data_IF_704984547235
#
_entry.id   IF_704984547235
#
_cell.length_a   1.000
_cell.length_b   1.000
_cell.length_c   1.000
_cell.angle_alpha   90.00
_cell.angle_beta   90.00
_cell.angle_gamma   90.00
#
_symmetry.space_group_name_H-M   'P 1'
#
loop_
_entity.id
_entity.type
_entity.pdbx_description
1 polymer ?
#
# COMPACT_ATOMS: atom_id res chain seq x y z
N UNK A 1 45.47 10.34 36.26
CA UNK A 1 45.77 10.80 34.77
C UNK A 1 45.46 10.62 33.91
N UNK A 2 44.27 11.21 32.99
CA UNK A 2 43.46 10.92 31.88
C UNK A 2 44.43 11.04 30.53
N UNK A 3 44.11 10.66 29.41
CA UNK A 3 44.61 10.93 27.82
C UNK A 3 44.17 9.77 27.37
N UNK A 4 43.13 9.79 26.73
CA UNK A 4 42.68 9.98 25.56
C UNK A 4 42.96 9.01 24.14
N UNK A 5 41.75 8.54 23.38
CA UNK A 5 41.76 7.38 22.15
C UNK A 5 40.65 8.02 21.54
N UNK A 6 40.77 9.15 20.85
CA UNK A 6 39.91 9.97 19.72
C UNK A 6 40.62 9.61 18.52
N UNK A 7 40.79 8.95 17.48
CA UNK A 7 41.78 8.83 16.22
C UNK A 7 41.10 8.02 15.08
N UNK A 8 40.23 6.64 15.45
CA UNK A 8 39.92 5.88 14.39
C UNK A 8 38.16 6.09 13.67
N UNK A 9 37.64 7.19 14.56
CA UNK A 9 36.13 7.33 14.08
C UNK A 9 36.62 8.32 13.09
N UNK A 10 37.19 9.20 12.85
CA UNK A 10 37.41 10.20 11.99
C UNK A 10 38.19 10.09 10.66
N UNK A 11 39.14 9.06 10.87
CA UNK A 11 39.45 8.36 9.35
C UNK A 11 38.33 7.77 8.52
N UNK A 12 37.46 6.86 9.08
CA UNK A 12 36.25 6.11 8.56
C UNK A 12 35.37 6.85 8.06
N UNK A 13 35.44 8.16 8.61
CA UNK A 13 33.72 8.39 7.83
C UNK A 13 34.60 9.79 6.51
N UNK A 14 36.19 10.21 6.71
CA UNK A 14 36.51 10.83 5.38
C UNK A 14 36.08 9.99 4.68
N UNK A 15 36.76 8.59 4.60
CA UNK A 15 36.94 7.72 3.19
C UNK A 15 35.16 7.53 2.86
N UNK A 16 34.15 6.92 3.47
CA UNK A 16 32.97 6.98 3.18
C UNK A 16 32.55 8.02 3.04
N UNK A 17 32.83 9.61 2.79
CA UNK A 17 31.76 10.63 2.45
C UNK A 17 32.53 11.22 0.85
N UNK A 18 33.29 10.34 0.75
CA UNK A 18 34.25 10.82 -0.76
C UNK A 18 33.77 10.04 -2.22
N UNK A 19 33.24 8.46 -1.74
CA UNK A 19 32.62 8.10 -2.83
C UNK A 19 31.31 7.08 -2.80
N UNK A 20 30.72 7.04 -3.62
CA UNK A 20 29.05 6.50 -3.32
C UNK A 20 29.90 4.84 -3.23
N UNK A 21 29.35 4.44 -2.15
CA UNK A 21 29.54 3.16 -1.66
C UNK A 21 28.09 2.56 -0.82
N UNK A 22 27.75 0.60 -1.41
CA UNK A 22 27.10 -0.03 -1.23
C UNK A 22 28.28 -0.60 -0.19
N UNK A 23 27.57 -1.60 0.95
CA UNK A 23 28.32 -2.03 2.18
C UNK A 23 27.42 -3.23 2.78
N UNK A 24 27.85 -4.96 2.10
CA UNK A 24 27.76 -6.00 2.23
C UNK A 24 28.43 -6.30 3.67
N UNK A 25 27.44 -6.96 4.73
CA UNK A 25 28.28 -7.32 5.61
C UNK A 25 27.41 -8.87 6.42
N UNK A 26 28.54 -9.88 6.57
CA UNK A 26 28.10 -10.32 7.11
C UNK A 26 28.32 -11.36 8.70
N UNK A 27 27.22 -11.33 9.34
CA UNK A 27 27.13 -11.79 10.87
C UNK A 27 27.10 -13.20 11.05
N UNK A 28 28.48 -13.76 11.28
CA UNK A 28 28.16 -14.78 11.89
C UNK A 28 28.60 -15.24 13.56
N UNK A 29 27.07 -15.75 13.96
CA UNK A 29 26.56 -15.73 15.50
C UNK A 29 27.36 -17.18 15.22
N UNK A 30 27.78 -17.79 16.48
CA UNK A 30 28.57 -18.91 16.92
C UNK A 30 27.29 -19.70 16.77
N UNK A 31 25.88 -19.82 17.15
CA UNK A 31 25.24 -20.71 17.74
C UNK A 31 23.61 -20.07 16.99
N UNK A 32 23.34 -20.93 16.11
CA UNK A 32 21.54 -20.63 15.53
C UNK A 32 22.03 -19.74 14.10
N UNK A 33 21.65 -20.44 13.02
CA UNK A 33 21.52 -19.77 11.51
C UNK A 33 22.29 -18.19 11.08
N UNK A 34 23.30 -18.67 10.02
CA UNK A 34 24.01 -17.48 9.82
C UNK A 34 23.07 -16.29 8.92
N UNK A 35 22.62 -15.13 9.88
CA UNK A 35 21.67 -14.26 9.23
C UNK A 35 22.73 -13.21 8.44
N UNK A 36 22.69 -13.13 7.12
CA UNK A 36 22.92 -12.36 5.79
C UNK A 36 21.95 -10.86 5.97
N UNK A 37 23.47 -10.13 6.66
CA UNK A 37 23.12 -8.20 5.99
C UNK A 37 23.16 -7.57 5.38
N UNK A 38 22.59 -7.06 4.14
CA UNK A 38 22.46 -6.43 2.92
C UNK A 38 22.69 -4.93 3.14
N UNK A 39 23.50 -4.09 3.37
CA UNK A 39 23.20 -2.44 3.58
C UNK A 39 23.63 -2.09 2.97
N UNK A 40 22.64 -1.20 1.84
CA UNK A 40 23.73 -0.19 0.74
C UNK A 40 23.24 1.06 1.60
N UNK A 41 24.46 1.64 1.81
CA UNK A 41 24.60 3.32 2.24
C UNK A 41 24.08 4.17 0.78
N UNK A 42 23.61 5.10 0.98
CA UNK A 42 23.77 6.30 -0.25
C UNK A 42 24.35 7.21 0.78
N UNK A 43 24.72 8.27 -0.09
CA UNK A 43 25.90 9.44 0.50
C UNK A 43 25.18 10.64 1.21
N UNK A 44 23.81 10.79 1.12
CA UNK A 44 23.30 12.08 1.39
C UNK A 44 22.44 12.30 2.26
N UNK A 45 21.85 11.05 2.60
CA UNK A 45 21.38 10.63 4.33
C UNK A 45 21.49 9.39 4.72
N UNK A 46 21.67 9.47 5.97
CA UNK A 46 22.18 7.95 6.89
C UNK A 46 21.25 6.69 6.77
N UNK A 47 21.18 6.50 5.29
CA UNK A 47 20.18 5.01 5.82
C UNK A 47 20.46 3.94 5.94
N UNK A 48 20.64 2.92 6.45
CA UNK A 48 20.79 1.67 6.22
C UNK A 48 19.93 0.32 6.12
N UNK A 49 19.90 0.31 5.19
CA UNK A 49 18.94 -1.41 4.57
C UNK A 49 19.44 -2.30 5.39
N UNK A 50 18.46 -3.51 6.07
CA UNK A 50 18.69 -4.21 6.76
C UNK A 50 17.97 -5.25 5.70
N UNK A 51 18.17 -6.24 4.99
CA UNK A 51 17.46 -7.68 4.38
C UNK A 51 17.85 -8.85 5.51
N UNK A 52 16.70 -9.34 5.76
CA UNK A 52 16.31 -10.74 6.29
C UNK A 52 15.61 -11.81 5.84
N UNK A 53 16.74 -12.74 5.45
CA UNK A 53 16.12 -13.72 4.65
C UNK A 53 16.08 -15.20 4.99
N UNK A 54 15.33 -15.96 5.20
CA UNK A 54 14.90 -17.43 5.07
C UNK A 54 15.50 -19.07 5.16
N UNK A 55 14.91 -19.78 5.15
CA UNK A 55 15.62 -20.76 5.80
C UNK A 55 16.37 -21.68 5.09
N UNK A 56 16.15 -21.76 3.44
CA UNK A 56 16.41 -23.25 2.49
C UNK A 56 17.90 -23.07 2.23
N UNK A 57 18.76 -23.41 2.04
CA UNK A 57 20.26 -23.42 1.88
C UNK A 57 20.36 -24.51 0.46
N UNK A 58 19.91 -24.69 0.02
CA UNK A 58 20.29 -25.73 -1.21
C UNK A 58 20.55 -25.14 -2.48
N UNK A 59 19.09 -24.52 -3.15
CA UNK A 59 19.03 -23.53 -3.88
C UNK A 59 19.37 -22.50 -3.99
N UNK A 60 19.44 -21.85 -2.85
CA UNK A 60 19.57 -20.79 -2.71
C UNK A 60 21.55 -20.04 -2.76
N UNK A 61 21.96 -21.35 -2.41
CA UNK A 61 23.43 -21.31 -2.71
C UNK A 61 24.20 -21.03 -4.00
N UNK A 62 23.33 -21.83 -5.00
CA UNK A 62 23.72 -22.16 -6.44
C UNK A 62 23.67 -20.90 -6.83
N UNK A 63 22.21 -19.76 -6.91
CA UNK A 63 22.04 -18.72 -7.56
C UNK A 63 22.96 -16.96 -6.99
N UNK A 64 23.57 -17.72 -5.36
CA UNK A 64 24.18 -16.78 -4.79
C UNK A 64 25.74 -16.62 -4.74
N UNK A 65 25.81 -18.22 -5.07
CA UNK A 65 27.60 -18.15 -5.80
C UNK A 65 27.78 -17.83 -7.40
N UNK A 66 26.54 -17.75 -8.34
CA UNK A 66 26.87 -17.39 -9.28
C UNK A 66 27.00 -15.67 -9.22
N UNK A 67 26.26 -15.30 -8.33
CA UNK A 67 25.59 -13.64 -8.56
C UNK A 67 27.34 -13.06 -7.99
N UNK A 68 27.69 -13.64 -6.24
CA UNK A 68 28.94 -13.49 -6.06
C UNK A 68 30.20 -13.77 -6.73
N UNK A 69 30.33 -14.85 -7.57
CA UNK A 69 31.35 -15.05 -8.71
C UNK A 69 31.67 -14.13 -9.71
N UNK A 70 30.04 -13.87 -9.86
CA UNK A 70 30.04 -12.44 -11.14
C UNK A 70 30.53 -11.08 -10.54
N UNK A 71 30.35 -10.61 -9.11
CA UNK A 71 30.62 -9.51 -9.20
C UNK A 71 31.68 -9.82 -8.16
N UNK A 72 32.33 -10.23 -7.42
CA UNK A 72 33.53 -10.24 -7.04
C UNK A 72 34.44 -9.98 -8.01
N UNK A 73 34.48 -10.07 -9.59
CA UNK A 73 35.14 -9.75 -10.31
C UNK A 73 35.93 -7.68 -10.23
N UNK A 74 36.99 -7.78 -10.58
CA UNK A 74 37.80 -6.37 -10.36
C UNK A 74 36.80 -5.54 -11.15
N UNK A 75 36.78 -6.64 -12.16
CA UNK A 75 35.87 -5.52 -13.85
C UNK A 75 34.46 -4.66 -12.58
N UNK A 76 33.85 -5.20 -12.16
CA UNK A 76 32.50 -4.78 -11.37
C UNK A 76 32.64 -3.98 -10.04
N UNK A 77 33.43 -4.05 -9.29
CA UNK A 77 33.46 -4.03 -8.30
C UNK A 77 34.82 -4.17 -7.29
N UNK A 78 35.29 -3.48 -6.17
CA UNK A 78 36.71 -3.53 -5.38
C UNK A 78 35.83 -4.05 -4.34
N UNK A 79 36.67 -5.24 -3.99
CA UNK A 79 36.76 -5.90 -2.67
C UNK A 79 37.66 -5.34 -1.39
N UNK A 80 36.59 -4.86 -0.27
CA UNK A 80 37.16 -4.24 1.31
C UNK A 80 37.06 -5.06 1.93
N UNK A 81 37.79 -5.45 2.82
CA UNK A 81 37.98 -6.20 4.07
C UNK A 81 38.02 -5.15 5.43
N UNK A 82 37.01 -5.33 6.04
CA UNK A 82 36.18 -4.62 7.09
C UNK A 82 35.94 -5.55 8.52
N UNK A 83 36.23 -5.47 9.43
CA UNK A 83 35.77 -6.49 10.51
C UNK A 83 35.79 -7.59 10.65
N UNK A 84 36.59 -8.40 9.46
CA UNK A 84 35.99 -9.79 9.11
C UNK A 84 35.19 -10.16 8.31
N UNK A 85 34.89 -8.61 7.82
CA UNK A 85 33.57 -9.00 6.76
C UNK A 85 34.05 -8.18 5.24
N UNK A 86 33.65 -9.13 3.96
CA UNK A 86 33.70 -9.00 2.80
C UNK A 86 32.55 -8.04 2.27
N UNK A 87 34.00 -6.72 1.71
CA UNK A 87 32.69 -5.95 1.49
C UNK A 87 32.89 -5.63 0.13
N UNK A 88 31.94 -5.20 -1.09
CA UNK A 88 32.25 -5.49 -2.30
C UNK A 88 31.35 -3.87 -2.54
N UNK A 89 32.10 -2.91 -3.45
CA UNK A 89 31.90 -1.52 -3.49
C UNK A 89 31.62 -1.61 -5.25
N UNK A 90 30.56 -1.57 -5.70
CA UNK A 90 30.67 -1.43 -6.95
C UNK A 90 30.98 -0.19 -7.61
N UNK A 91 32.21 -0.14 -8.96
CA UNK A 91 32.12 0.75 -9.24
C UNK A 91 31.55 1.38 -9.90
N UNK A 92 31.86 2.88 -9.99
CA UNK A 92 31.18 4.08 -10.80
C UNK A 92 30.46 3.74 -12.28
N UNK A 93 29.56 3.85 -12.55
CA UNK A 93 28.61 3.42 -13.53
C UNK A 93 28.10 2.13 -13.69
N UNK A 94 28.19 1.24 -12.56
CA UNK A 94 27.68 -0.33 -12.57
C UNK A 94 26.65 -0.07 -11.65
N UNK A 95 26.46 0.93 -10.73
CA UNK A 95 25.40 0.74 -9.97
C UNK A 95 24.12 0.68 -10.28
N UNK A 96 23.10 1.05 -11.14
CA UNK A 96 22.18 0.84 -12.22
C UNK A 96 21.86 -0.86 -11.97
N UNK A 97 22.88 -0.99 -12.96
CA UNK A 97 23.25 -2.54 -13.27
C UNK A 97 23.08 -3.38 -12.04
N UNK A 98 23.42 -3.42 -10.72
CA UNK A 98 23.75 -3.89 -9.73
C UNK A 98 22.31 -3.78 -9.06
N UNK A 99 22.37 -2.85 -8.95
CA UNK A 99 20.58 -2.77 -8.77
C UNK A 99 19.49 -3.42 -9.11
N UNK A 100 19.06 -3.15 -10.84
CA UNK A 100 18.31 -4.06 -11.30
C UNK A 100 18.94 -5.51 -11.26
N UNK A 101 20.17 -5.93 -11.23
CA UNK A 101 20.36 -7.46 -10.82
C UNK A 101 19.81 -7.48 -9.52
N UNK A 102 20.42 -6.87 -8.33
CA UNK A 102 19.79 -7.49 -6.98
C UNK A 102 18.13 -7.46 -7.24
N UNK A 103 17.52 -6.45 -7.17
CA UNK A 103 16.00 -6.85 -7.51
C UNK A 103 15.62 -7.87 -8.86
N UNK A 104 16.36 -8.19 -9.39
CA UNK A 104 16.11 -9.65 -10.48
C UNK A 104 16.25 -10.73 -9.25
N UNK A 105 17.34 -10.66 -8.53
CA UNK A 105 17.77 -12.18 -7.55
C UNK A 105 16.60 -11.95 -6.57
N UNK A 106 16.30 -10.98 -5.92
CA UNK A 106 15.16 -10.95 -4.77
C UNK A 106 13.86 -11.13 -5.37
N UNK A 107 13.72 -10.94 -6.61
CA UNK A 107 12.46 -11.43 -7.00
C UNK A 107 12.21 -13.26 -7.87
N UNK A 108 13.49 -13.61 -8.00
CA UNK A 108 13.86 -15.01 -8.52
C UNK A 108 14.01 -15.62 -7.14
N UNK A 109 14.37 -15.61 -6.04
CA UNK A 109 14.50 -16.34 -4.92
C UNK A 109 12.54 -16.05 -4.24
N UNK A 110 11.95 -14.84 -4.17
CA UNK A 110 10.61 -14.92 -4.11
C UNK A 110 9.73 -16.09 -4.75
N UNK A 111 10.48 -15.79 -6.34
CA UNK A 111 9.27 -16.91 -7.14
C UNK A 111 9.83 -17.97 -6.93
N UNK A 112 11.22 -18.64 -6.22
CA UNK A 112 11.38 -20.03 -5.74
C UNK A 112 10.69 -20.61 -4.65
N UNK A 113 10.56 -19.61 -3.70
CA UNK A 113 9.76 -19.89 -2.51
C UNK A 113 8.28 -20.12 -2.86
N UNK A 114 7.53 -19.79 -3.79
CA UNK A 114 6.07 -19.76 -4.25
C UNK A 114 6.01 -21.42 -4.94
N UNK A 115 6.81 -21.60 -5.69
CA UNK A 115 7.22 -23.10 -6.08
C UNK A 115 6.60 -24.34 -5.41
N UNK A 116 7.61 -24.41 -3.64
CA UNK A 116 7.63 -25.34 -2.97
C UNK A 116 6.16 -25.03 -2.16
N UNK A 117 5.69 -24.12 -2.33
CA UNK A 117 3.69 -23.90 -1.71
C UNK A 117 3.15 -25.08 -2.64
N UNK A 118 3.43 -25.72 -3.93
CA UNK A 118 2.94 -26.54 -4.77
C UNK A 118 2.51 -27.90 -3.73
N UNK A 119 2.90 -28.43 -2.94
CA UNK A 119 2.38 -29.60 -2.68
C UNK A 119 1.66 -29.37 -1.42
N UNK A 120 0.79 -28.99 -1.05
CA UNK A 120 -0.64 -29.85 -0.44
C UNK A 120 -1.83 -28.71 -0.35
N UNK A 121 -2.57 -29.50 -1.09
CA UNK A 121 -4.15 -29.93 -0.73
C UNK A 121 -5.51 -28.62 -0.99
N UNK A 122 -5.17 -27.94 -1.48
CA UNK A 122 -6.29 -26.67 -1.09
C UNK A 122 -6.89 -26.40 -3.04
N UNK A 123 -6.20 -26.58 -3.95
CA UNK A 123 -6.14 -26.45 -5.20
C UNK A 123 -7.69 -27.05 -6.11
N UNK A 124 -8.88 -27.79 -4.64
CA UNK A 124 -9.99 -28.13 -5.60
C UNK A 124 -11.13 -27.68 -4.70
N UNK A 125 -11.43 -26.07 -4.84
CA UNK A 125 -12.70 -25.80 -4.57
C UNK A 125 -12.89 -24.44 -4.98
N UNK A 126 -13.46 -24.10 -6.40
CA UNK A 126 -14.46 -22.48 -7.00
C UNK A 126 -13.33 -22.38 -7.97
N UNK A 127 -13.75 -22.83 -9.57
CA UNK A 127 -13.44 -21.88 -10.24
C UNK A 127 -13.57 -20.40 -10.56
N UNK A 128 -12.25 -19.74 -10.79
CA UNK A 128 -12.59 -18.82 -11.52
C UNK A 128 -11.34 -18.46 -13.05
N UNK A 129 -11.89 -18.44 -13.92
CA UNK A 129 -10.67 -18.72 -15.22
C UNK A 129 -9.95 -17.50 -15.19
N UNK A 130 -8.62 -18.74 -15.53
CA UNK A 130 -7.20 -18.07 -15.58
C UNK A 130 -7.18 -18.51 -17.01
N UNK A 131 -6.81 -17.00 -18.01
CA UNK A 131 -5.99 -16.75 -18.96
C UNK A 131 -4.82 -16.64 -18.84
N UNK A 132 -3.80 -18.00 -18.91
CA UNK A 132 -2.84 -18.70 -19.02
C UNK A 132 -1.72 -17.74 -20.01
N UNK A 133 -0.74 -17.10 -20.22
CA UNK A 133 0.31 -17.10 -20.46
C UNK A 133 1.01 -17.77 -20.58
N UNK A 134 1.36 -18.89 -20.84
CA UNK A 134 2.63 -19.70 -20.50
C UNK A 134 3.93 -19.43 -21.56
N UNK A 135 5.29 -19.03 -21.35
CA UNK A 135 6.43 -18.57 -22.45
C UNK A 135 6.57 -20.37 -21.89
N UNK A 136 6.79 -21.15 -22.89
CA UNK A 136 7.21 -22.17 -23.36
C UNK A 136 8.55 -22.16 -24.61
N UNK A 137 9.74 -22.22 -24.21
CA UNK A 137 10.67 -22.66 -25.27
C UNK A 137 10.51 -23.81 -26.54
N UNK A 138 9.69 -23.01 -27.70
CA UNK A 138 9.58 -24.04 -28.95
C UNK A 138 10.36 -23.30 -29.96
N UNK A 139 10.82 -24.18 -30.34
CA UNK A 139 11.47 -23.31 -31.87
C UNK A 139 10.68 -22.62 -33.13
N UNK A 140 10.98 -21.43 -33.69
CA UNK A 140 10.73 -21.23 -34.44
C UNK A 140 9.35 -21.07 -35.33
N UNK A 141 9.34 -19.46 -34.69
CA UNK A 141 8.04 -18.66 -35.54
C UNK A 141 8.53 -17.31 -34.90
N UNK A 142 8.47 -15.93 -35.92
CA UNK A 142 8.46 -14.71 -35.74
C UNK A 142 6.90 -14.33 -35.04
N UNK A 143 7.16 -14.51 -33.36
CA UNK A 143 6.17 -13.97 -32.64
C UNK A 143 6.16 -12.67 -32.54
N UNK A 144 5.20 -12.02 -32.98
CA UNK A 144 5.55 -10.36 -32.84
C UNK A 144 5.53 -10.19 -31.44
N UNK A 145 6.36 -9.09 -30.94
CA UNK A 145 6.71 -8.55 -30.00
C UNK A 145 5.26 -7.56 -29.36
N UNK A 146 4.93 -8.44 -28.47
CA UNK A 146 3.48 -7.54 -27.56
C UNK A 146 4.38 -6.63 -26.75
N UNK A 147 3.83 -5.06 -27.48
CA UNK A 147 4.31 -4.04 -26.79
C UNK A 147 4.57 -3.78 -25.82
N UNK A 148 6.00 -3.56 -25.52
CA UNK A 148 6.22 -2.84 -23.99
C UNK A 148 4.96 -2.23 -23.65
N UNK A 149 4.05 -2.11 -22.39
CA UNK A 149 3.19 -1.72 -21.89
C UNK A 149 3.97 -0.33 -21.16
N UNK A 150 3.33 0.89 -21.30
CA UNK A 150 4.22 1.85 -20.86
C UNK A 150 4.26 2.24 -19.62
N UNK A 151 5.50 1.41 -18.83
CA UNK A 151 6.03 1.84 -17.74
C UNK A 151 6.02 3.48 -17.14
N UNK A 152 5.93 4.56 -16.26
CA UNK A 152 6.18 5.57 -16.10
C UNK A 152 7.69 5.79 -16.34
N UNK A 153 8.20 6.81 -16.67
CA UNK A 153 9.48 6.88 -16.52
C UNK A 153 10.25 6.77 -15.45
N UNK A 154 11.53 6.07 -15.43
CA UNK A 154 11.93 5.83 -14.15
C UNK A 154 12.11 6.57 -13.07
N UNK A 155 12.39 8.15 -13.24
CA UNK A 155 12.41 9.13 -12.34
C UNK A 155 10.86 9.48 -11.48
N UNK A 156 10.07 8.77 -12.31
CA UNK A 156 8.41 8.59 -11.57
C UNK A 156 8.23 7.46 -11.29
N UNK A 157 8.93 6.20 -10.96
CA UNK A 157 8.52 5.14 -10.39
C UNK A 157 8.50 5.27 -8.83
N UNK A 158 7.77 4.39 -8.19
CA UNK A 158 7.48 4.59 -7.21
C UNK A 158 9.13 3.87 -6.07
N UNK A 159 9.31 4.89 -5.17
CA UNK A 159 10.49 4.93 -4.20
C UNK A 159 10.24 4.05 -3.09
N UNK A 160 11.05 3.83 -2.82
CA UNK A 160 10.76 3.05 -1.13
C UNK A 160 12.20 3.40 -0.35
N UNK A 161 11.55 3.40 1.06
CA UNK A 161 12.89 3.67 1.61
C UNK A 161 11.88 3.87 3.57
N UNK A 162 12.99 4.50 4.20
CA UNK A 162 12.28 4.40 5.75
C UNK A 162 11.10 4.97 6.05
N UNK A 163 10.58 4.39 6.61
CA UNK A 163 8.90 4.50 7.33
C UNK A 163 8.59 4.31 8.46
N UNK A 164 7.83 4.65 9.26
CA UNK A 164 7.49 4.83 10.39
C UNK A 164 7.15 3.35 10.81
N UNK A 165 6.71 2.71 9.83
CA UNK A 165 6.53 1.00 9.80
C UNK A 165 7.82 -0.08 9.88
N UNK A 166 9.32 0.54 9.80
CA UNK A 166 10.90 -0.50 9.21
C UNK A 166 11.07 -1.17 10.51
N UNK A 167 10.55 -0.91 11.54
CA UNK A 167 10.20 -2.27 12.91
C UNK A 167 9.31 -2.63 13.05
N UNK A 168 8.48 -2.86 12.06
CA UNK A 168 7.16 -4.21 12.35
C UNK A 168 7.57 -5.06 11.69
N UNK A 169 7.07 -6.16 12.44
CA UNK A 169 7.38 -7.14 11.41
C UNK A 169 5.63 -7.22 10.52
N UNK A 170 6.19 -8.03 9.18
CA UNK A 170 4.67 -8.26 8.63
C UNK A 170 3.44 -8.41 9.35
N UNK A 171 3.36 -9.38 10.33
CA UNK A 171 2.10 -9.67 11.16
C UNK A 171 1.74 -8.53 11.85
N UNK A 172 2.58 -7.94 12.10
CA UNK A 172 2.35 -6.46 12.94
C UNK A 172 1.85 -5.78 11.90
N UNK A 173 1.76 -4.94 11.26
CA UNK A 173 1.72 -4.07 9.78
C UNK A 173 0.50 -5.03 9.52
N UNK A 174 0.48 -5.89 9.40
CA UNK A 174 -1.24 -6.75 8.76
C UNK A 174 -1.88 -6.74 10.13
N UNK A 175 -1.78 -6.86 10.94
CA UNK A 175 -2.33 -6.86 12.27
C UNK A 175 -2.97 -5.35 12.43
N UNK A 176 -2.01 -4.63 12.56
CA UNK A 176 -2.42 -3.03 13.27
C UNK A 176 -2.35 -2.37 12.10
N UNK A 177 -1.64 -2.63 10.72
CA UNK A 177 -2.06 -1.13 10.04
C UNK A 177 -2.85 -1.68 8.92
N UNK A 178 -3.25 -2.66 8.71
CA UNK A 178 -4.43 -3.49 7.79
C UNK A 178 -5.56 -3.55 8.59
N UNK A 179 -6.59 -4.09 8.18
CA UNK A 179 -8.07 -3.89 8.62
C UNK A 179 -9.38 -4.57 7.23
N UNK A 180 -8.98 -4.71 6.79
CA UNK A 180 -9.65 -5.03 5.53
C UNK A 180 -10.52 -6.39 5.93
N UNK A 181 -11.98 -6.49 5.70
CA UNK A 181 -12.39 -7.83 6.37
C UNK A 181 -13.87 -8.06 5.29
N UNK A 182 -13.64 -8.59 3.97
CA UNK A 182 -14.39 -8.45 3.23
C UNK A 182 -15.27 -9.70 3.06
N UNK A 183 -16.44 -10.60 3.13
CA UNK A 183 -16.96 -11.23 3.24
C UNK A 183 -18.09 -11.60 2.17
N UNK A 184 -18.16 -12.98 1.70
CA UNK A 184 -19.33 -13.39 0.65
C UNK A 184 -20.32 -12.47 0.59
N UNK A 185 -21.15 -11.69 2.14
CA UNK A 185 -22.02 -11.02 2.11
C UNK A 185 -21.66 -9.59 1.13
N UNK A 186 -20.57 -9.17 1.58
CA UNK A 186 -20.62 -8.05 1.27
C UNK A 186 -20.13 -7.69 -0.29
N UNK A 187 -20.35 -8.93 -0.86
CA UNK A 187 -19.82 -8.78 -2.15
C UNK A 187 -21.23 -9.18 -2.73
N UNK A 188 -21.86 -10.09 -2.12
CA UNK A 188 -23.33 -10.32 -2.12
C UNK A 188 -24.60 -9.01 -2.12
N UNK A 189 -24.14 -8.15 -1.39
CA UNK A 189 -24.75 -7.09 -1.19
C UNK A 189 -24.03 -5.65 -2.78
N UNK A 190 -22.91 -5.72 -2.79
CA UNK A 190 -22.45 -5.18 -3.87
C UNK A 190 -22.95 -5.41 -5.27
N UNK A 191 -23.31 -6.61 -4.98
CA UNK A 191 -24.27 -7.56 -6.36
C UNK A 191 -25.25 -6.68 -6.74
N UNK A 192 -25.98 -6.41 -5.54
CA UNK A 192 -27.35 -6.23 -5.52
C UNK A 192 -27.25 -4.55 -5.69
N UNK A 193 -26.60 -3.68 -5.33
CA UNK A 193 -26.36 -2.56 -5.52
C UNK A 193 -26.51 -1.81 -6.97
N UNK A 194 -27.23 -0.84 -7.75
CA UNK A 194 -27.01 -0.19 -9.11
C UNK A 194 -25.91 -0.52 -9.23
N UNK A 195 -25.38 -0.85 -10.77
CA UNK A 195 -24.25 -0.55 -11.13
C UNK A 195 -23.79 0.56 -11.98
N UNK A 196 -23.09 1.47 -11.50
CA UNK A 196 -21.96 2.42 -11.87
C UNK A 196 -22.28 2.28 -13.53
N UNK A 197 -23.11 3.24 -14.03
CA UNK A 197 -22.74 3.43 -16.01
C UNK A 197 -21.85 4.58 -16.18
N UNK A 198 -20.36 3.85 -16.80
CA UNK A 198 -19.34 4.75 -17.37
C UNK A 198 -19.75 6.04 -18.52
N UNK A 199 -19.39 6.96 -18.38
CA UNK A 199 -19.42 8.43 -19.13
C UNK A 199 -17.88 7.97 -20.28
N UNK A 200 -17.88 7.49 -21.13
CA UNK A 200 -17.14 7.18 -22.19
C UNK A 200 -16.35 8.68 -22.21
N UNK A 201 -16.84 9.78 -22.71
CA UNK A 201 -16.41 11.16 -22.73
C UNK A 201 -15.92 11.63 -21.50
N UNK A 202 -16.18 11.52 -20.24
CA UNK A 202 -15.36 11.87 -19.17
C UNK A 202 -13.89 11.09 -19.05
N UNK A 203 -13.93 9.89 -19.48
CA UNK A 203 -12.94 9.11 -19.30
C UNK A 203 -11.67 9.26 -20.29
N UNK A 204 -12.21 9.58 -21.52
CA UNK A 204 -11.34 10.45 -22.73
C UNK A 204 -10.63 11.42 -22.03
N UNK A 205 -11.67 12.42 -21.43
CA UNK A 205 -10.64 13.90 -21.72
C UNK A 205 -10.26 14.67 -20.61
N UNK A 206 -10.73 13.81 -19.24
CA UNK A 206 -10.28 14.37 -18.01
C UNK A 206 -9.64 14.11 -16.94
N UNK A 207 -8.93 14.96 -16.03
CA UNK A 207 -8.08 14.48 -14.68
C UNK A 207 -9.26 15.33 -14.07
N UNK A 208 -9.14 14.87 -12.71
CA UNK A 208 -9.35 15.57 -11.64
C UNK A 208 -8.77 15.24 -10.23
N UNK A 209 -8.51 16.34 -9.20
CA UNK A 209 -8.09 15.59 -8.13
C UNK A 209 -8.85 16.41 -7.53
N UNK A 210 -9.94 16.09 -6.45
CA UNK A 210 -10.55 16.76 -5.52
C UNK A 210 -9.83 17.40 -4.61
N UNK A 211 -8.81 17.06 -3.81
CA UNK A 211 -7.88 17.57 -2.86
C UNK A 211 -7.59 19.17 -3.59
N UNK A 212 -7.36 19.54 -4.84
CA UNK A 212 -7.11 21.00 -5.09
C UNK A 212 -8.60 21.68 -5.72
N UNK A 213 -9.80 20.65 -5.60
CA UNK A 213 -11.31 21.59 -5.35
C UNK A 213 -11.50 21.78 -3.93
N UNK A 214 -10.77 21.11 -3.13
CA UNK A 214 -11.35 21.33 -1.32
C UNK A 214 -12.50 20.41 -1.09
N UNK A 215 -12.43 19.31 -1.83
CA UNK A 215 -13.45 18.02 -1.36
C UNK A 215 -12.73 16.84 -0.59
N UNK A 216 -11.13 17.22 0.08
CA UNK A 216 -10.68 16.06 1.04
C UNK A 216 -10.47 16.46 2.22
N UNK A 217 -10.62 16.15 3.16
CA UNK A 217 -10.44 16.89 4.86
C UNK A 217 -8.77 16.38 4.58
N UNK A 218 -8.18 16.95 6.12
CA UNK A 218 -6.67 16.51 6.41
C UNK A 218 -6.68 14.98 6.43
N UNK A 219 -5.19 14.92 6.22
CA UNK A 219 -4.77 13.22 6.39
C UNK A 219 -5.06 13.19 7.94
N UNK A 220 -5.32 11.89 8.10
CA UNK A 220 -5.78 10.92 9.54
C UNK A 220 -4.90 9.73 10.24
N UNK A 221 -4.65 9.43 10.96
CA UNK A 221 -3.71 8.47 11.64
C UNK A 221 -4.94 7.76 12.75
N UNK A 222 -4.76 5.98 11.95
CA UNK A 222 -5.38 5.07 12.55
C UNK A 222 -4.66 4.33 13.74
N UNK A 223 -3.08 4.83 13.75
CA UNK A 223 -2.22 4.51 14.51
C UNK A 223 -2.29 2.89 14.69
N UNK A 224 -2.32 1.87 15.94
CA UNK A 224 -1.91 0.66 16.24
C UNK A 224 -3.29 -0.08 16.24
N UNK A 225 -4.21 0.64 15.49
CA UNK A 225 -5.63 -0.73 15.23
C UNK A 225 -6.20 -0.60 13.82
N UNK A 226 -6.67 -1.99 13.35
CA UNK A 226 -6.85 -2.48 12.50
C UNK A 226 -8.05 -1.65 11.95
N UNK A 227 -8.42 -0.44 11.44
CA UNK A 227 -9.32 0.34 11.43
C UNK A 227 -9.71 1.06 10.13
N UNK A 228 -8.77 0.69 9.50
CA UNK A 228 -8.37 1.67 8.10
C UNK A 228 -9.78 1.70 7.40
N UNK A 229 -10.86 0.18 7.25
CA UNK A 229 -11.96 0.50 6.68
C UNK A 229 -12.97 1.33 7.78
N UNK A 230 -13.46 2.05 8.80
CA UNK A 230 -13.37 3.14 9.24
C UNK A 230 -13.13 4.56 9.01
N UNK A 231 -12.43 4.54 8.72
CA UNK A 231 -11.22 5.77 8.04
C UNK A 231 -11.84 5.96 6.71
N UNK A 232 -11.95 5.19 5.37
CA UNK A 232 -12.21 5.08 4.43
C UNK A 232 -13.48 5.30 4.49
N UNK A 233 -14.50 4.51 5.04
CA UNK A 233 -16.28 4.86 5.09
C UNK A 233 -16.24 6.46 5.64
N UNK A 234 -15.68 6.79 6.78
CA UNK A 234 -15.76 8.32 7.41
C UNK A 234 -15.20 9.59 6.17
N UNK A 235 -14.17 9.56 6.01
CA UNK A 235 -13.48 10.16 4.39
C UNK A 235 -14.14 10.49 3.50
N UNK A 236 -14.90 8.95 3.05
CA UNK A 236 -16.07 8.59 2.21
C UNK A 236 -17.22 9.87 2.07
N UNK A 237 -17.88 9.72 3.67
CA UNK A 237 -18.97 10.71 4.06
C UNK A 237 -18.69 12.18 3.71
N UNK A 238 -17.11 12.32 4.59
CA UNK A 238 -16.51 13.53 4.40
C UNK A 238 -16.55 13.95 3.56
N UNK A 239 -15.97 13.72 2.36
CA UNK A 239 -15.75 14.26 1.13
C UNK A 239 -16.90 14.14 0.15
N UNK A 240 -18.27 13.77 0.41
CA UNK A 240 -19.30 13.72 -0.20
C UNK A 240 -19.95 14.81 0.04
N UNK A 241 -19.91 14.90 1.83
CA UNK A 241 -20.66 15.82 2.41
C UNK A 241 -19.91 17.47 1.27
N UNK A 242 -18.84 17.83 1.03
CA UNK A 242 -18.14 18.57 0.52
C UNK A 242 -18.55 18.80 -0.66
N UNK A 243 -18.18 18.02 -1.65
CA UNK A 243 -18.61 17.51 -3.57
C UNK A 243 -20.09 18.01 -3.29
N UNK A 244 -21.24 17.54 -2.44
CA UNK A 244 -22.45 17.80 -2.27
C UNK A 244 -22.68 19.48 -1.64
N UNK A 245 -21.61 20.63 -1.78
CA UNK A 245 -22.33 21.34 -0.62
C UNK A 245 -22.96 21.44 0.82
N UNK A 246 -22.92 20.14 1.35
CA UNK A 246 -23.73 20.19 2.72
C UNK A 246 -22.74 20.51 3.35
N UNK A 247 -21.06 20.66 3.25
CA UNK A 247 -20.28 21.08 4.46
C UNK A 247 -19.45 22.04 3.47
N UNK A 248 -19.25 22.86 4.81
CA UNK A 248 -17.93 24.26 3.91
C UNK A 248 -16.69 23.97 3.98
N UNK A 249 -16.33 24.45 3.00
CA UNK A 249 -15.02 23.91 2.77
C UNK A 249 -14.11 24.79 3.72
N UNK A 250 -14.48 25.83 3.99
CA UNK A 250 -13.15 26.65 4.84
C UNK A 250 -13.65 25.84 6.42
N UNK A 251 -14.35 25.53 6.88
CA UNK A 251 -14.53 24.67 8.04
C UNK A 251 -15.10 23.24 7.70
N UNK A 252 -14.76 22.15 7.02
CA UNK A 252 -15.36 21.15 6.85
C UNK A 252 -15.29 20.43 8.27
N UNK A 253 -16.58 19.82 7.94
CA UNK A 253 -17.08 18.76 8.68
C UNK A 253 -16.11 17.75 9.12
N UNK A 254 -15.59 17.07 9.95
CA UNK A 254 -14.27 16.10 10.32
C UNK A 254 -15.26 15.17 10.98
N UNK A 255 -15.41 13.94 10.47
CA UNK A 255 -16.38 12.25 11.45
C UNK A 255 -15.29 11.98 11.98
N UNK A 256 -15.95 11.29 12.93
CA UNK A 256 -15.38 10.35 13.93
C UNK A 256 -15.22 8.85 13.24
N UNK A 257 -14.15 7.96 13.01
CA UNK A 257 -14.20 6.54 12.73
C UNK A 257 -14.06 6.22 14.24
N UNK A 258 -13.50 6.60 15.03
CA UNK A 258 -14.11 5.99 16.35
C UNK A 258 -15.68 5.51 16.85
N UNK A 259 -16.53 6.25 16.01
CA UNK A 259 -17.92 5.37 16.44
C UNK A 259 -18.26 4.18 15.65
N UNK A 260 -17.55 3.65 14.86
CA UNK A 260 -17.66 2.75 13.60
C UNK A 260 -17.09 1.28 14.89
N UNK A 261 -15.41 2.11 15.17
CA UNK A 261 -14.98 0.97 15.55
C UNK A 261 -15.75 0.62 17.02
N UNK A 262 -16.14 1.66 18.03
CA UNK A 262 -16.68 1.10 19.34
C UNK A 262 -18.59 0.23 18.95
N UNK A 263 -18.85 1.44 17.99
CA UNK A 263 -20.78 1.23 17.88
C UNK A 263 -20.76 -0.21 16.91
N UNK A 264 -20.15 -0.15 15.41
CA UNK A 264 -20.67 -0.74 14.87
C UNK A 264 -20.43 -2.53 14.94
N UNK A 265 -21.31 -3.29 15.64
CA UNK A 265 -20.78 -4.40 16.23
C UNK A 265 -22.11 -5.18 15.97
N UNK A 266 -23.03 -4.88 14.69
CA UNK A 266 -24.50 -5.16 14.64
C UNK A 266 -24.43 -6.68 14.13
N UNK A 267 -25.52 -7.24 14.29
CA UNK A 267 -25.63 -9.11 13.34
C UNK A 267 -25.81 -8.43 11.79
N UNK A 268 -25.81 -7.25 11.63
CA UNK A 268 -25.73 -7.53 9.75
C UNK A 268 -24.77 -6.84 9.56
N UNK A 269 -23.30 -6.57 10.76
CA UNK A 269 -22.17 -5.78 10.24
C UNK A 269 -21.26 -6.36 11.24
N UNK A 270 -20.80 -7.61 11.04
CA UNK A 270 -20.13 -8.16 12.40
C UNK A 270 -19.08 -8.01 12.03
N UNK A 271 -18.69 -6.54 11.94
CA UNK A 271 -17.32 -5.82 12.00
C UNK A 271 -16.45 -5.84 13.36
N UNK A 272 -15.35 -5.73 13.62
CA UNK A 272 -14.58 -6.20 14.88
C UNK A 272 -13.64 -5.22 15.53
N UNK A 273 -14.11 -3.75 14.92
CA UNK A 273 -13.45 -2.60 15.57
C UNK A 273 -11.92 -2.57 15.02
N UNK A 274 -10.98 -2.59 15.95
CA UNK A 274 -9.34 -2.84 15.39
C UNK A 274 -8.98 -4.30 15.60
N UNK A 275 -10.06 -5.52 15.24
CA UNK A 275 -9.73 -6.06 14.28
C UNK A 275 -9.99 -6.32 12.73
N UNK A 276 -10.68 -5.21 12.21
CA UNK A 276 -11.23 -5.44 10.83
C UNK A 276 -12.45 -5.05 10.79
N UNK A 277 -12.98 -4.93 9.79
CA UNK A 277 -14.19 -4.65 9.03
C UNK A 277 -14.51 -4.10 8.07
N UNK A 278 -15.66 -3.70 7.31
CA UNK A 278 -15.84 -3.97 5.95
C UNK A 278 -16.58 -2.32 5.87
N UNK A 279 -15.93 -1.62 4.39
CA UNK A 279 -16.67 -0.39 4.35
C UNK A 279 -17.85 -0.34 3.73
N UNK A 280 -18.70 -1.62 3.07
CA UNK A 280 -19.87 -1.66 2.49
C UNK A 280 -20.51 -1.76 3.63
N UNK A 281 -19.74 -2.54 4.89
CA UNK A 281 -21.16 -2.76 6.04
C UNK A 281 -21.02 -1.58 7.23
N UNK A 282 -20.07 -0.88 7.09
CA UNK A 282 -20.01 0.87 7.63
C UNK A 282 -20.93 1.82 6.68
N UNK A 283 -20.90 1.66 5.73
CA UNK A 283 -21.98 2.60 4.51
C UNK A 283 -23.17 2.33 4.81
N UNK A 284 -23.79 1.21 5.08
CA UNK A 284 -24.82 0.68 5.54
C UNK A 284 -25.32 0.84 6.70
N UNK A 285 -24.58 0.63 7.41
CA UNK A 285 -24.68 1.57 9.37
C UNK A 285 -25.25 3.17 9.12
N UNK A 286 -24.36 3.83 8.44
CA UNK A 286 -24.30 5.04 8.58
C UNK A 286 -25.93 5.36 7.35
N UNK A 287 -26.18 4.56 7.08
CA UNK A 287 -28.04 4.71 6.49
C UNK A 287 -28.65 5.18 7.47
N UNK A 288 -28.92 4.50 8.75
CA UNK A 288 -29.80 5.13 9.74
C UNK A 288 -29.44 5.60 10.72
N UNK A 289 -28.21 5.34 10.95
CA UNK A 289 -27.28 5.56 12.45
C UNK A 289 -27.37 7.26 11.85
N UNK A 290 -25.90 7.65 11.20
CA UNK A 290 -25.08 9.00 10.73
C UNK A 290 -24.50 9.23 11.24
N UNK A 291 -23.15 9.94 10.80
CA UNK A 291 -22.27 9.72 11.10
C UNK A 291 -21.89 11.08 12.10
N UNK A 292 -21.30 10.99 13.56
CA UNK A 292 -21.20 12.12 14.61
C UNK A 292 -19.15 13.11 13.82
N UNK A 293 -19.11 14.08 14.59
CA UNK A 293 -18.11 14.83 14.34
C UNK A 293 -17.22 14.19 15.49
N UNK A 294 -15.40 13.94 14.51
CA UNK A 294 -14.26 13.68 15.43
C UNK A 294 -14.44 14.43 16.67
N UNK A 295 -14.98 15.63 16.85
CA UNK A 295 -15.14 16.61 18.01
C UNK A 295 -15.80 16.26 19.20
N UNK A 296 -16.76 15.29 18.94
CA UNK A 296 -18.03 14.57 19.61
C UNK A 296 -17.65 13.57 19.94
N UNK A 297 -17.05 12.77 19.06
CA UNK A 297 -16.10 11.09 19.18
C UNK A 297 -14.93 11.38 18.64
N UNK A 298 -13.82 10.92 19.79
CA UNK A 298 -12.31 11.40 19.46
C UNK A 298 -11.97 10.06 19.31
N UNK A 299 -11.00 9.92 18.24
CA UNK A 299 -10.96 8.66 18.30
C UNK A 299 -9.19 8.24 19.21
N UNK A 300 -9.38 7.05 19.59
CA UNK A 300 -8.51 6.55 20.98
C UNK A 300 -8.05 5.24 20.50
N UNK A 301 -8.62 4.52 19.67
CA UNK A 301 -8.22 3.35 18.98
C UNK A 301 -6.87 3.46 18.58
N UNK A 302 -6.50 3.99 18.10
CA UNK A 302 -5.18 3.92 17.34
C UNK A 302 -4.07 4.27 18.62
N UNK A 303 -4.12 4.37 19.74
CA UNK A 303 -3.37 4.65 20.66
C UNK A 303 -3.36 3.06 21.89
N UNK A 304 -4.58 3.14 22.03
CA UNK A 304 -5.10 1.88 22.78
C UNK A 304 -4.89 0.54 22.19
N UNK A 305 -5.57 0.34 20.64
CA UNK A 305 -5.41 -1.07 20.03
C UNK A 305 -6.69 -1.29 20.64
N UNK A 306 -7.25 -0.99 21.35
CA UNK A 306 -9.12 -1.74 21.95
C UNK A 306 -9.91 -0.74 21.01
N UNK A 307 -10.81 -1.46 20.74
CA UNK A 307 -12.27 -0.81 20.56
C UNK A 307 -12.87 0.28 20.98
N UNK A 308 -12.47 0.48 22.42
CA UNK A 308 -13.65 1.70 22.60
C UNK A 308 -14.70 0.97 23.18
N UNK A 309 -15.72 2.36 24.35
CA UNK A 309 -16.61 1.89 24.41
C UNK A 309 -17.74 2.55 23.78
N UNK A 310 -18.71 2.18 22.83
CA UNK A 310 -19.78 2.77 22.21
C UNK A 310 -20.66 4.26 22.88
N UNK A 311 -20.12 5.20 22.62
CA UNK A 311 -20.94 6.42 23.22
C UNK A 311 -21.67 6.57 22.26
N UNK A 312 -22.16 6.80 21.24
CA UNK A 312 -23.06 7.22 19.80
C UNK A 312 -24.36 7.81 20.20
N UNK A 313 -24.59 9.30 20.41
CA UNK A 313 -25.70 10.34 20.00
C UNK A 313 -26.38 10.77 19.13
N UNK A 314 -27.73 9.79 18.79
CA UNK A 314 -28.39 10.38 17.69
C UNK A 314 -28.14 11.80 17.66
N UNK A 315 -28.03 12.73 18.44
CA UNK A 315 -28.11 14.12 18.37
C UNK A 315 -27.55 14.91 17.73
N UNK A 316 -26.23 13.95 17.66
CA UNK A 316 -24.92 14.81 17.53
C UNK A 316 -24.68 14.69 15.71
N UNK A 317 -25.26 13.30 15.34
CA UNK A 317 -24.91 12.68 14.13
C UNK A 317 -25.80 14.17 13.06
N UNK A 318 -24.68 14.26 11.69
CA UNK A 318 -24.64 15.29 10.89
C UNK A 318 -24.82 15.10 9.66
N UNK A 319 -24.20 13.73 9.13
CA UNK A 319 -24.75 13.13 7.96
C UNK A 319 -25.38 11.64 7.66
N UNK A 320 -25.82 11.24 7.34
CA UNK A 320 -26.60 9.90 6.88
C UNK A 320 -26.02 9.79 5.65
N UNK A 321 -25.68 8.34 5.33
CA UNK A 321 -25.31 8.34 3.54
C UNK A 321 -26.89 7.68 3.00
N UNK A 322 -27.18 8.21 1.96
CA UNK A 322 -28.38 8.40 0.60
C UNK A 322 -28.65 7.00 0.85
N UNK A 323 -29.81 6.48 1.02
CA UNK A 323 -29.87 4.94 0.76
C UNK A 323 -29.97 4.45 -1.09
N UNK A 324 -30.62 5.25 -1.47
CA UNK A 324 -30.73 5.41 -2.84
C UNK A 324 -29.28 5.62 -4.00
N UNK A 325 -28.51 5.84 -3.26
CA UNK A 325 -27.07 6.00 -3.84
C UNK A 325 -25.80 6.15 -3.37
N UNK A 326 -26.19 4.65 -2.67
CA UNK A 326 -25.03 3.99 -2.32
C UNK A 326 -24.49 2.97 -3.78
N UNK A 327 -23.50 2.95 -4.64
CA UNK A 327 -23.04 2.59 -5.76
C UNK A 327 -21.90 1.36 -5.68
N UNK A 328 -21.62 0.37 -6.12
CA UNK A 328 -20.40 -0.42 -5.87
C UNK A 328 -19.84 -0.45 -7.80
N UNK A 329 -18.81 -0.58 -7.47
CA UNK A 329 -18.06 -0.67 -8.89
C UNK A 329 -17.09 -2.02 -8.15
N UNK A 330 -17.05 -3.27 -8.83
CA UNK A 330 -16.35 -3.85 -9.03
C UNK A 330 -16.36 -5.16 -10.08
N UNK A 331 -15.35 -5.84 -10.08
CA UNK A 331 -14.75 -6.71 -11.01
C UNK A 331 -13.69 -6.86 -12.25
N UNK A 332 -12.51 -6.07 -11.51
CA UNK A 332 -11.30 -6.02 -12.21
C UNK A 332 -11.23 -5.08 -13.29
N UNK A 333 -12.43 -4.25 -13.59
CA UNK A 333 -12.40 -3.49 -14.56
C UNK A 333 -12.07 -1.68 -13.81
N UNK A 334 -11.70 -0.45 -14.33
CA UNK A 334 -11.33 0.67 -13.58
C UNK A 334 -12.14 1.83 -14.55
N UNK A 335 -12.81 1.41 -15.43
CA UNK A 335 -13.92 2.30 -16.08
C UNK A 335 -14.74 3.49 -15.50
N UNK A 336 -15.57 2.50 -15.26
CA UNK A 336 -16.66 2.84 -14.09
C UNK A 336 -16.12 3.84 -12.80
N UNK A 337 -15.03 3.26 -12.27
CA UNK A 337 -14.19 4.04 -11.62
C UNK A 337 -13.80 5.31 -11.09
N UNK A 338 -13.19 4.98 -12.88
CA UNK A 338 -12.56 6.81 -13.13
C UNK A 338 -13.56 7.60 -13.65
N UNK A 339 -14.54 7.14 -14.02
CA UNK A 339 -15.89 7.84 -14.59
C UNK A 339 -16.95 8.63 -13.79
N UNK A 340 -16.95 7.55 -11.91
CA UNK A 340 -17.48 8.11 -10.95
C UNK A 340 -16.37 8.60 -10.32
N UNK A 341 -15.17 8.79 -10.26
CA UNK A 341 -14.01 9.96 -9.60
C UNK A 341 -14.41 11.33 -10.15
N UNK A 342 -14.30 10.72 -11.68
CA UNK A 342 -14.29 12.11 -12.56
C UNK A 342 -15.95 13.50 -12.19
N UNK A 343 -16.72 12.15 -12.05
CA UNK A 343 -18.34 12.64 -12.07
C UNK A 343 -18.94 12.92 -10.42
N UNK A 344 -18.71 12.24 -9.68
CA UNK A 344 -19.46 12.30 -8.46
C UNK A 344 -18.59 12.41 -7.35
N UNK A 345 -17.20 12.42 -7.29
CA UNK A 345 -16.45 12.80 -5.96
C UNK A 345 -15.76 11.45 -5.71
N UNK A 346 -14.47 11.28 -4.60
CA UNK A 346 -14.18 10.62 -4.27
C UNK A 346 -14.81 9.22 -3.36
N UNK A 347 -14.02 7.89 -3.88
CA UNK A 347 -13.77 6.49 -3.51
C UNK A 347 -13.66 5.79 -2.35
N UNK A 348 -14.44 5.15 -1.63
CA UNK A 348 -13.95 4.08 -0.93
C UNK A 348 -13.10 3.12 -1.55
N UNK A 349 -11.81 2.65 -1.58
CA UNK A 349 -11.20 1.54 -2.40
C UNK A 349 -10.99 0.07 -1.31
N UNK A 350 -10.87 -0.55 -2.33
CA UNK A 350 -10.37 -1.93 -1.23
C UNK A 350 -8.64 -2.11 -2.10
N UNK A 351 -7.55 -2.41 -1.24
CA UNK A 351 -6.59 -2.35 -2.06
C UNK A 351 -5.40 -3.32 -1.24
N UNK A 352 -4.55 -4.14 -2.29
CA UNK A 352 -3.29 -5.05 -1.52
C UNK A 352 -2.21 -3.95 -0.86
N UNK A 353 -2.25 -3.65 0.40
CA UNK A 353 -0.88 -2.62 0.69
C UNK A 353 -0.20 -2.98 2.01
N UNK A 354 0.12 -4.44 1.76
CA UNK A 354 1.53 -5.16 2.35
C UNK A 354 2.99 -4.00 1.87
N UNK A 355 3.02 -3.64 0.54
CA UNK A 355 4.23 -3.31 -0.09
C UNK A 355 4.09 -2.07 0.13
N UNK A 356 2.86 -1.74 0.25
CA UNK A 356 3.18 0.04 0.77
C UNK A 356 4.05 -0.09 2.03
N UNK A 357 4.38 -0.96 2.65
CA UNK A 357 4.87 -0.44 4.36
C UNK A 357 6.42 0.38 4.24
N UNK A 358 6.97 0.60 3.15
CA UNK A 358 7.80 1.12 3.24
C UNK A 358 8.13 2.14 1.68
N UNK A 359 6.68 2.50 1.25
CA UNK A 359 6.55 3.14 0.20
C UNK A 359 6.78 4.97 0.76
N UNK A 360 7.63 6.12 -0.22
CA UNK A 360 7.71 6.72 0.17
C UNK A 360 7.56 7.91 -1.14
N UNK A 361 7.26 7.79 -2.38
CA UNK A 361 6.49 8.18 -3.20
C UNK A 361 6.87 7.83 -4.77
N UNK A 362 6.27 8.52 -5.97
CA UNK A 362 6.22 7.86 -7.28
C UNK A 362 4.97 7.03 -7.42
N UNK A 363 4.76 6.68 -8.58
CA UNK A 363 3.88 5.95 -9.29
C UNK A 363 4.02 4.44 -8.75
N UNK A 364 3.64 3.87 -8.08
CA UNK A 364 3.60 2.63 -7.88
C UNK A 364 2.69 1.76 -8.76
N UNK A 365 3.49 0.73 -9.49
CA UNK A 365 3.06 -0.15 -10.19
C UNK A 365 2.29 -1.58 -10.16
N UNK A 366 1.47 -2.64 -11.04
CA UNK A 366 1.35 -3.61 -10.10
C UNK A 366 2.47 -4.84 -10.08
N UNK A 367 3.38 -4.43 -10.43
CA UNK A 367 4.99 -5.41 -10.53
C UNK A 367 5.21 -5.32 -9.07
N UNK A 368 5.22 -4.12 -8.05
CA UNK A 368 5.43 -3.85 -7.22
C UNK A 368 4.71 -4.29 -6.52
N UNK A 369 3.07 -3.97 -6.37
CA UNK A 369 2.06 -5.05 -6.10
C UNK A 369 1.98 -6.45 -5.54
N UNK A 370 2.09 -6.93 -6.73
CA UNK A 370 1.89 -8.62 -6.68
C UNK A 370 0.11 -8.36 -6.93
N UNK A 371 -0.33 -9.48 -6.86
CA UNK A 371 -1.86 -10.11 -7.32
C UNK A 371 -2.25 -11.03 -6.48
N UNK A 372 -2.18 -10.33 -4.58
CA UNK A 372 -2.88 -11.11 -3.94
C UNK A 372 -4.41 -10.26 -3.57
N UNK A 373 -5.05 -10.96 -2.17
CA UNK A 373 -6.08 -10.32 -2.41
C UNK A 373 -6.21 -8.96 -1.78
N UNK A 374 -7.22 -7.83 -1.25
CA UNK A 374 -7.28 -6.82 -0.92
C UNK A 374 -7.19 -7.10 0.40
N UNK A 375 -6.88 -6.15 1.38
CA UNK A 375 -6.03 -6.55 3.13
C UNK A 375 -6.61 -4.77 3.41
N UNK A 376 -6.77 -3.78 2.51
CA UNK A 376 -6.89 -2.69 3.24
C UNK A 376 -7.76 -1.55 2.59
N UNK A 377 -8.23 -0.35 3.36
CA UNK A 377 -9.33 0.49 2.92
C UNK A 377 -8.61 1.37 2.82
N UNK A 378 -8.86 2.57 1.99
CA UNK A 378 -8.49 3.89 1.37
C UNK A 378 -9.30 4.63 0.75
N UNK A 379 -8.75 5.56 0.13
CA UNK A 379 -9.92 6.25 -0.73
C UNK A 379 -9.09 6.93 -1.94
N UNK A 380 -9.82 7.22 -2.99
CA UNK A 380 -9.20 6.98 -4.80
C UNK A 380 -9.61 8.83 -4.32
N UNK A 381 -8.73 9.57 -4.31
CA UNK A 381 -9.40 11.29 -4.31
C UNK A 381 -9.32 11.90 -5.77
N UNK A 382 -8.18 10.97 -6.56
CA UNK A 382 -8.39 12.16 -7.86
C UNK A 382 -7.66 10.86 -8.91
N UNK A 383 -7.44 11.16 -10.35
CA UNK A 383 -7.22 10.78 -11.52
C UNK A 383 -6.31 11.83 -12.14
N UNK A 384 -4.67 11.48 -12.30
CA UNK A 384 -4.23 12.29 -13.65
C UNK A 384 -3.70 11.11 -14.89
N UNK A 385 -4.42 11.54 -15.48
CA UNK A 385 -4.79 10.74 -16.77
C UNK A 385 -3.37 11.03 -18.14
N UNK A 386 -3.13 12.58 -18.04
CA UNK A 386 -1.87 12.52 -18.90
C UNK A 386 -0.53 11.83 -18.19
N UNK A 387 -0.35 11.93 -16.68
CA UNK A 387 0.53 11.01 -15.90
C UNK A 387 0.75 9.60 -15.94
N UNK A 388 -1.02 9.22 -15.92
CA UNK A 388 -1.33 7.77 -16.14
C UNK A 388 -1.77 7.23 -14.13
N UNK A 389 -1.83 8.38 -13.44
CA UNK A 389 -2.03 7.78 -12.29
C UNK A 389 -3.19 8.14 -11.57
N UNK A 390 -3.88 7.35 -10.48
CA UNK A 390 -4.65 7.67 -9.77
C UNK A 390 -3.78 8.26 -7.92
N UNK A 391 -4.68 9.12 -7.46
CA UNK A 391 -3.74 10.09 -6.17
C UNK A 391 -5.41 9.20 -5.17
N UNK A 392 -4.17 8.43 -4.16
CA UNK A 392 -5.28 7.96 -2.77
C UNK A 392 -4.89 8.06 -1.25
N UNK A 393 -5.88 8.66 -1.01
CA UNK A 393 -5.47 9.01 0.63
C UNK A 393 -5.26 7.59 1.45
N UNK A 394 -4.81 7.77 2.29
CA UNK A 394 -4.48 6.71 3.02
C UNK A 394 -4.39 7.35 4.47
N UNK A 395 -4.80 6.16 5.67
CA UNK A 395 -5.06 6.56 7.16
C UNK A 395 -3.94 6.57 7.56
N UNK A 396 -2.65 6.86 7.34
CA UNK A 396 -1.12 6.51 8.27
C UNK A 396 -0.68 7.73 8.67
N UNK A 397 -1.01 8.79 8.59
CA UNK A 397 -0.84 9.80 8.83
C UNK A 397 0.22 10.66 7.88
N UNK A 398 0.07 12.04 7.49
CA UNK A 398 0.75 12.93 7.13
C UNK A 398 2.73 12.46 6.72
N UNK A 399 3.04 11.87 7.49
CA UNK A 399 4.71 11.53 7.53
C UNK A 399 4.89 10.57 6.69
N UNK A 400 3.56 9.59 6.26
CA UNK A 400 4.17 8.53 5.30
C UNK A 400 3.59 8.87 4.23
N UNK A 401 4.69 8.29 3.13
CA UNK A 401 4.21 7.90 1.80
C UNK A 401 4.58 9.92 1.16
N UNK A 402 3.76 9.89 0.07
CA UNK A 402 3.27 11.49 -0.50
C UNK A 402 2.34 12.33 0.76
N UNK A 403 3.04 12.88 1.32
CA UNK A 403 1.92 13.66 2.49
C UNK A 403 0.88 12.67 3.08
N UNK A 404 0.80 11.01 3.49
CA UNK A 404 0.02 10.67 3.42
C UNK A 404 -0.85 10.06 2.42
N UNK A 405 -0.58 10.16 0.93
CA UNK A 405 -1.17 9.61 -0.29
C UNK A 405 0.10 8.81 -0.66
N UNK A 406 -0.47 8.28 -1.62
CA UNK A 406 -0.12 7.10 -3.01
C UNK A 406 -0.42 7.72 -3.59
N UNK A 407 0.64 7.47 -5.18
CA UNK A 407 0.06 7.64 -6.62
C UNK A 407 0.24 6.05 -6.94
N UNK A 408 -0.97 5.24 -7.68
CA UNK A 408 -0.55 3.97 -8.18
C UNK A 408 -1.31 3.79 -9.64
N UNK A 409 -0.74 3.45 -10.51
CA UNK A 409 -0.91 3.42 -12.33
C UNK A 409 -2.21 2.92 -12.34
N UNK A 410 -2.77 3.93 -13.60
CA UNK A 410 -3.60 4.01 -13.99
C UNK A 410 -4.11 3.26 -14.60
N UNK A 411 -5.75 2.18 -14.47
CA UNK A 411 -6.30 1.03 -16.15
C UNK A 411 -5.36 0.10 -15.58
N UNK A 412 -4.71 -0.69 -15.15
CA UNK A 412 -3.53 -1.51 -14.39
C UNK A 412 -4.31 -2.77 -13.71
N UNK A 413 -4.95 -2.32 -12.67
CA UNK A 413 -5.80 -2.91 -11.70
C UNK A 413 -4.31 -3.02 -10.78
N UNK A 414 -3.81 -1.84 -10.21
CA UNK A 414 -2.77 -1.89 -9.28
C UNK A 414 -3.17 -2.33 -7.70
N UNK A 415 -2.10 -2.97 -7.44
CA UNK A 415 -2.65 -2.99 -6.21
C UNK A 415 -4.04 -3.55 -5.77
N UNK A 416 -4.99 -4.64 -6.46
CA UNK A 416 -6.25 -5.29 -6.79
C UNK A 416 -7.11 -4.18 -6.41
N UNK A 417 -6.90 -2.60 -6.99
CA UNK A 417 -7.63 -1.48 -6.85
C UNK A 417 -8.98 -1.50 -6.56
N UNK A 418 -9.20 -2.17 -7.96
CA UNK A 418 -10.62 -2.63 -8.74
C UNK A 418 -11.30 -3.53 -8.51
N UNK A 419 -11.04 -4.43 -7.06
CA UNK A 419 -11.49 -5.15 -6.64
C UNK A 419 -13.35 -4.72 -6.39
N UNK A 420 -12.72 -4.05 -5.36
CA UNK A 420 -14.46 -3.43 -4.83
C UNK A 420 -14.04 -1.88 -4.62
N UNK A 421 -14.77 -0.99 -5.30
CA UNK A 421 -15.11 0.76 -4.97
C UNK A 421 -16.41 1.01 -4.53
N UNK A 422 -16.34 1.57 -3.74
CA UNK A 422 -17.60 2.35 -3.46
C UNK A 422 -17.96 3.93 -3.24
N UNK A 423 -18.96 4.18 -4.08
CA UNK A 423 -19.14 5.68 -4.05
C UNK A 423 -20.75 5.02 -3.28
N UNK A 424 -20.86 6.89 -2.47
CA UNK A 424 -22.16 6.71 -1.65
C UNK A 424 -22.11 8.66 -1.63
N UNK A 425 -23.55 8.98 -1.74
CA UNK A 425 -24.04 10.32 -1.63
C UNK A 425 -24.25 10.43 -0.04
N UNK A 426 -24.50 11.48 0.74
CA UNK A 426 -24.66 11.83 1.59
C UNK A 426 -26.21 12.80 2.03
N UNK A 427 -26.83 12.55 2.62
CA UNK A 427 -27.73 13.53 3.74
C UNK A 427 -27.61 14.01 4.89
N UNK A 428 -28.44 15.58 5.46
CA UNK A 428 -27.99 16.02 6.64
C UNK A 428 -28.99 14.88 6.98
N UNK A 429 -28.50 14.53 8.77
CA UNK A 429 -29.16 13.74 9.87
C UNK A 429 -30.54 14.30 10.08
N UNK A 430 -31.22 13.02 9.98
CA UNK A 430 -32.54 13.33 10.36
C UNK A 430 -32.83 12.84 12.16
N UNK A 431 -32.75 14.14 13.15
CA UNK A 431 -33.08 14.16 14.25
C UNK A 431 -33.94 13.10 14.84
#
# INVERSE_FOLDING_TARGET
MTLSHGGSHSATRALLSSKKIAVLSLLATPFAVPHLVVSALTPDEGEVAVAKMAKDKTEMTKGWREFLTKWSRPEYAEAVSLHSQNVFIPKAGAEALFEEKFLTFQNNVHSAHLRNLKTRAEYKQGKMQTNWLFLRKGKGKKESQSKNRNLPPFESRARFGVTKFMDYTDEDFEKYSMGLRLTEKDYEKASKLPRYKPSRELIKSSSRDWRAEGAVTPVKDQGHCGSCWAFATTETIESMALVQGLSEKANPFIGAPQELVSCDKSAVSPDKGCNGGSPMSALEYYKTKGLEAEKDFPYTSGGTGEDGVCKYDRSLAKYNVDEDHLVAMWGLGEDDMVSATLSEGPLSIAVYAMPWKTYTGGIMTPSQCGDEDVDHAVQAVGVDKDQGYWVVRNSWNSDWGEDGFIRLSLMENTCSLASLALQATVRKARG
#
